data_IF_249325124905
#
_entry.id   IF_249325124905
#
_cell.length_a   1.000
_cell.length_b   1.000
_cell.length_c   1.000
_cell.angle_alpha   90.00
_cell.angle_beta   90.00
_cell.angle_gamma   90.00
#
_symmetry.space_group_name_H-M   'P 1'
#
loop_
_entity.id
_entity.type
_entity.pdbx_description
1 polymer ?
#
# COMPACT_ATOMS: atom_id res chain seq x y z
N UNK A 1 14.81 29.82 10.52
CA UNK A 1 14.22 28.46 10.12
C UNK A 1 14.64 28.14 8.54
N UNK A 2 15.46 27.16 8.70
CA UNK A 2 16.18 26.82 7.50
C UNK A 2 14.32 26.60 6.39
N UNK A 3 14.51 27.02 5.03
CA UNK A 3 13.55 26.40 4.28
C UNK A 3 13.64 25.07 3.83
N UNK A 4 12.89 24.19 3.42
CA UNK A 4 12.54 22.66 3.32
C UNK A 4 13.72 22.50 1.95
N UNK A 5 14.30 21.40 1.71
CA UNK A 5 14.98 20.93 0.48
C UNK A 5 14.03 19.78 -0.08
N UNK A 6 13.08 19.43 0.37
CA UNK A 6 12.90 18.31 0.23
C UNK A 6 11.17 18.56 0.71
N UNK A 7 9.80 17.62 -0.27
CA UNK A 7 8.61 18.03 0.16
C UNK A 7 8.12 17.52 1.65
N UNK A 8 9.02 16.33 1.39
CA UNK A 8 8.66 15.56 2.89
C UNK A 8 8.98 15.74 4.03
N UNK A 9 10.14 16.86 4.28
CA UNK A 9 10.02 17.80 5.40
C UNK A 9 8.99 18.44 5.83
N UNK A 10 8.13 18.79 4.86
CA UNK A 10 7.31 20.02 5.17
C UNK A 10 6.33 18.65 5.90
N UNK A 11 5.51 17.58 5.93
CA UNK A 11 4.64 16.66 5.99
C UNK A 11 5.35 16.37 7.62
N UNK A 12 6.94 15.92 7.81
CA UNK A 12 7.23 15.43 8.46
C UNK A 12 7.15 16.55 10.05
N UNK A 13 7.04 17.70 9.36
CA UNK A 13 6.75 18.42 11.20
C UNK A 13 5.85 17.93 11.24
N UNK A 14 4.31 17.62 10.97
CA UNK A 14 3.52 17.10 11.77
C UNK A 14 3.38 15.42 11.91
N UNK A 15 3.59 14.53 10.86
CA UNK A 15 3.89 13.23 10.17
C UNK A 15 4.63 12.43 10.54
N UNK A 16 5.84 13.25 11.66
CA UNK A 16 7.16 12.21 12.03
C UNK A 16 6.65 12.18 13.31
N UNK A 17 7.83 12.97 14.69
CA UNK A 17 7.92 13.07 16.06
C UNK A 17 6.92 13.66 16.52
N UNK A 18 6.02 14.46 15.80
CA UNK A 18 4.85 15.45 16.52
C UNK A 18 4.34 14.54 17.99
N UNK A 19 4.71 15.85 18.59
CA UNK A 19 3.67 14.72 20.13
C UNK A 19 2.29 14.66 20.23
N UNK A 20 1.44 16.04 19.59
CA UNK A 20 0.24 16.53 19.27
C UNK A 20 -0.64 15.36 18.23
N UNK A 21 0.24 13.64 17.74
CA UNK A 21 -0.48 12.56 16.81
C UNK A 21 -1.34 12.16 17.60
N UNK A 22 -2.81 12.09 16.78
CA UNK A 22 -3.90 11.52 17.53
C UNK A 22 -3.13 9.74 17.87
N UNK A 23 -3.14 9.13 19.45
CA UNK A 23 -2.95 8.17 19.87
C UNK A 23 -3.57 7.33 19.67
N UNK A 24 -4.89 7.18 19.74
CA UNK A 24 -6.07 6.55 19.20
C UNK A 24 -6.10 6.37 18.07
N UNK A 25 -6.25 4.92 17.43
CA UNK A 25 -7.15 5.04 16.59
C UNK A 25 -8.28 4.70 15.79
N UNK A 26 -9.37 5.21 16.71
CA UNK A 26 -10.42 5.01 16.84
C UNK A 26 -10.94 6.41 15.58
N UNK A 27 -10.81 5.88 14.62
CA UNK A 27 -10.61 6.39 12.79
C UNK A 27 -11.88 5.16 12.56
N UNK A 28 -13.02 5.00 13.37
CA UNK A 28 -13.60 4.05 12.95
C UNK A 28 -14.79 4.67 11.96
N UNK A 29 -14.85 5.95 11.69
CA UNK A 29 -16.01 6.56 10.90
C UNK A 29 -15.65 5.81 9.42
N UNK A 30 -14.55 6.46 8.98
CA UNK A 30 -14.52 5.77 7.14
C UNK A 30 -13.23 4.17 7.27
N UNK A 31 -13.61 3.55 7.97
CA UNK A 31 -13.08 2.12 7.94
C UNK A 31 -12.02 1.94 8.81
N UNK A 32 -11.83 0.55 9.21
CA UNK A 32 -10.56 0.66 10.18
C UNK A 32 -9.53 0.91 9.93
N UNK A 33 -8.51 1.17 10.83
CA UNK A 33 -7.40 1.78 10.19
C UNK A 33 -6.52 0.20 10.81
N UNK A 34 -5.51 -1.04 9.95
CA UNK A 34 -4.79 -1.60 9.88
C UNK A 34 -3.88 -1.64 11.06
N UNK A 35 -3.88 -2.90 11.67
CA UNK A 35 -3.33 -3.27 12.64
C UNK A 35 -1.96 -4.32 13.08
N UNK A 36 -1.05 -2.92 12.40
CA UNK A 36 0.03 -4.51 11.61
C UNK A 36 1.09 -5.42 12.58
N UNK A 37 0.89 -6.17 11.59
CA UNK A 37 2.22 -7.14 12.66
C UNK A 37 3.44 -6.38 13.31
N UNK A 38 4.31 -5.71 12.38
CA UNK A 38 5.26 -5.27 13.08
C UNK A 38 5.07 -4.09 13.86
N UNK A 39 4.17 -3.18 13.54
CA UNK A 39 3.70 -1.99 14.96
C UNK A 39 3.47 -2.49 16.37
N UNK A 40 3.20 -3.93 16.48
CA UNK A 40 2.91 -4.93 17.78
C UNK A 40 3.97 -4.96 18.69
N UNK A 41 5.58 -4.76 18.37
CA UNK A 41 6.70 -4.98 18.54
C UNK A 41 6.89 -3.51 18.43
N UNK A 42 6.65 -2.63 17.75
CA UNK A 42 7.57 -1.12 17.55
C UNK A 42 6.81 -0.26 18.17
N UNK A 43 7.07 0.95 18.51
CA UNK A 43 6.39 2.16 19.87
C UNK A 43 5.40 3.25 19.05
N UNK A 44 5.57 3.46 17.87
CA UNK A 44 5.05 4.78 17.62
C UNK A 44 4.54 4.17 15.79
N UNK A 45 3.17 3.81 15.63
CA UNK A 45 3.20 2.91 14.49
C UNK A 45 2.20 4.61 13.39
N UNK A 46 2.11 5.69 14.34
CA UNK A 46 1.95 6.79 13.55
C UNK A 46 3.16 7.69 13.23
N UNK A 47 4.46 7.45 13.18
CA UNK A 47 5.53 7.70 12.58
C UNK A 47 5.47 7.35 11.20
N UNK A 48 5.31 7.95 10.39
CA UNK A 48 5.25 8.08 8.52
C UNK A 48 6.82 8.14 8.12
N UNK A 49 7.54 8.53 9.19
CA UNK A 49 9.08 8.97 9.04
C UNK A 49 9.80 7.93 9.21
N UNK A 50 9.57 6.98 10.23
CA UNK A 50 10.01 5.76 10.24
C UNK A 50 9.87 4.84 9.71
N UNK A 51 8.71 4.64 9.42
CA UNK A 51 8.12 3.86 7.70
C UNK A 51 8.91 4.10 6.90
N UNK A 52 9.28 5.27 6.60
CA UNK A 52 9.83 5.72 5.16
C UNK A 52 11.54 5.33 4.96
N UNK A 53 12.25 5.70 6.12
CA UNK A 53 12.93 6.00 6.31
C UNK A 53 14.32 4.59 7.10
N UNK A 54 13.52 4.00 8.19
CA UNK A 54 14.01 2.64 8.25
C UNK A 54 13.76 1.06 7.68
N UNK A 55 12.72 1.40 6.66
CA UNK A 55 12.59 0.28 6.12
C UNK A 55 13.42 -0.21 4.84
N UNK A 56 13.44 -1.29 4.57
CA UNK A 56 14.47 -2.10 3.60
C UNK A 56 13.30 -1.98 2.52
N UNK A 57 12.41 -2.28 2.34
CA UNK A 57 10.66 -2.41 1.53
C UNK A 57 10.34 -0.43 1.86
N UNK A 58 10.11 0.10 1.16
CA UNK A 58 9.76 0.77 1.24
C UNK A 58 9.39 1.81 -0.01
N UNK A 59 8.02 2.44 -1.00
CA UNK A 59 8.16 3.93 -1.71
C UNK A 59 8.87 4.74 -1.59
N UNK A 60 10.02 5.03 -2.70
CA UNK A 60 11.48 5.85 -2.71
C UNK A 60 10.71 7.39 -2.39
N UNK A 61 10.25 7.73 -0.97
CA UNK A 61 9.86 9.27 -1.06
C UNK A 61 10.91 10.19 0.13
N UNK A 62 11.77 9.12 0.58
CA UNK A 62 12.62 9.94 1.83
C UNK A 62 14.13 9.52 0.74
N UNK A 63 14.70 8.78 0.02
CA UNK A 63 15.64 8.14 -0.29
C UNK A 63 14.86 7.91 -1.87
N UNK A 64 15.97 7.89 -2.89
CA UNK A 64 16.11 7.60 -4.47
C UNK A 64 15.62 6.20 -4.63
N UNK A 65 15.20 5.70 -5.57
CA UNK A 65 14.97 4.43 -5.96
C UNK A 65 16.29 4.06 -6.17
N UNK A 66 16.48 2.74 -5.96
CA UNK A 66 17.73 1.61 -6.34
C UNK A 66 17.96 1.30 -7.47
N UNK A 67 17.06 1.22 -8.47
CA UNK A 67 16.95 1.01 -9.47
C UNK A 67 16.43 -0.54 -9.62
N UNK A 68 15.80 -1.30 -8.66
CA UNK A 68 14.93 -2.55 -8.61
C UNK A 68 13.36 -1.62 -8.63
N UNK A 69 12.90 -2.71 -9.60
CA UNK A 69 11.53 -2.26 -9.94
C UNK A 69 10.33 -3.35 -9.57
N UNK A 70 9.52 -3.43 -9.30
CA UNK A 70 8.71 -4.03 -9.16
C UNK A 70 7.84 -4.55 -10.71
N UNK A 71 7.47 -6.38 -11.06
CA UNK A 71 7.24 -6.10 -12.23
C UNK A 71 5.94 -5.56 -12.64
N UNK A 72 5.00 -5.19 -12.02
CA UNK A 72 4.51 -4.33 -12.16
C UNK A 72 4.38 -3.06 -12.48
N UNK A 73 5.37 -2.18 -12.34
CA UNK A 73 5.64 -1.16 -12.01
C UNK A 73 4.89 -0.44 -13.40
N UNK A 74 4.52 0.40 -13.73
CA UNK A 74 4.65 1.29 -15.22
C UNK A 74 5.83 1.87 -15.39
N UNK A 75 6.15 2.45 -16.87
CA UNK A 75 7.04 3.00 -16.98
C UNK A 75 7.14 4.66 -16.66
N UNK A 76 6.07 5.59 -16.81
CA UNK A 76 5.42 6.27 -16.31
C UNK A 76 4.32 6.74 -14.90
N UNK A 77 3.87 7.23 -14.62
CA UNK A 77 3.40 7.98 -13.55
C UNK A 77 2.33 8.11 -14.60
N UNK A 78 0.71 7.76 -13.94
CA UNK A 78 -0.49 8.26 -14.97
C UNK A 78 -1.04 9.37 -14.47
N UNK A 79 -1.56 10.36 -14.75
CA UNK A 79 -2.40 11.45 -14.86
C UNK A 79 -4.15 11.05 -14.46
N UNK A 80 -4.53 11.77 -14.25
CA UNK A 80 -6.28 11.59 -13.43
C UNK A 80 -7.64 11.18 -14.80
N UNK A 81 -6.44 11.62 -15.82
CA UNK A 81 -7.22 11.12 -17.50
C UNK A 81 -6.68 9.50 -17.81
N UNK A 82 -5.39 8.84 -17.01
CA UNK A 82 -4.77 7.70 -17.73
C UNK A 82 -3.35 7.79 -18.58
N UNK A 83 -3.57 9.25 -18.60
CA UNK A 83 -2.37 9.62 -19.87
C UNK A 83 -1.48 9.42 -19.19
N UNK A 84 0.09 9.07 -19.68
CA UNK A 84 1.54 9.11 -18.67
C UNK A 84 1.60 10.04 -18.65
N UNK A 85 2.55 10.64 -17.82
CA UNK A 85 3.24 11.92 -16.90
C UNK A 85 4.08 11.98 -17.93
N UNK A 86 4.85 13.01 -17.49
CA UNK A 86 6.29 13.18 -17.87
C UNK A 86 7.53 12.74 -16.60
N UNK A 87 6.57 11.80 -15.62
CA UNK A 87 7.42 12.02 -14.66
C UNK A 87 7.92 10.04 -14.71
N UNK A 88 9.13 9.73 -14.92
CA UNK A 88 9.42 8.09 -14.95
C UNK A 88 9.38 7.92 -13.30
N UNK A 89 8.82 6.60 -13.56
CA UNK A 89 8.88 5.77 -12.29
C UNK A 89 10.15 4.81 -12.00
N UNK A 90 10.75 4.51 -13.45
CA UNK A 90 11.48 3.37 -13.57
C UNK A 90 12.67 3.98 -13.56
N UNK A 91 14.10 3.58 -13.44
CA UNK A 91 15.53 3.67 -13.35
C UNK A 91 16.09 4.40 -11.54
N UNK A 92 17.39 4.26 -11.67
CA UNK A 92 18.16 4.67 -10.14
C UNK A 92 17.56 6.36 -10.24
N UNK A 93 17.45 6.73 -8.57
CA UNK A 93 17.40 8.14 -8.76
C UNK A 93 16.19 8.92 -9.37
N UNK A 94 14.87 8.31 -9.27
CA UNK A 94 13.38 8.60 -8.77
C UNK A 94 13.37 8.59 -7.87
N UNK A 95 12.14 9.81 -7.14
CA UNK A 95 11.85 10.15 -5.89
C UNK A 95 10.34 10.20 -6.63
N UNK A 96 9.31 9.18 -5.28
CA UNK A 96 7.90 9.37 -5.20
C UNK A 96 7.22 11.07 -4.16
N UNK A 97 6.77 11.72 -4.08
CA UNK A 97 5.97 12.86 -3.62
C UNK A 97 5.21 12.61 -2.50
N UNK A 98 4.82 12.78 -1.10
CA UNK A 98 3.79 12.46 -0.91
C UNK A 98 2.49 13.56 -1.36
N UNK A 99 2.59 14.28 -2.32
CA UNK A 99 1.40 14.55 -3.14
C UNK A 99 1.49 13.88 -4.47
N UNK A 100 1.99 12.45 -4.83
CA UNK A 100 1.83 11.58 -5.68
C UNK A 100 0.91 10.76 -5.05
N UNK A 101 0.71 10.76 -3.92
CA UNK A 101 -0.37 10.20 -2.93
C UNK A 101 -2.08 10.53 -2.76
N UNK A 102 -1.10 11.79 -1.67
CA UNK A 102 -1.83 12.86 -1.02
C UNK A 102 -2.34 14.00 -1.56
N UNK A 103 -2.91 14.18 -2.39
CA UNK A 103 -3.53 15.29 -3.55
C UNK A 103 -5.07 15.22 -3.62
N UNK A 104 -5.58 16.71 -4.14
CA UNK A 104 -6.33 16.61 -4.44
C UNK A 104 -7.39 15.60 -5.62
N UNK A 105 -8.38 15.50 -5.34
CA UNK A 105 -8.83 14.52 -6.31
C UNK A 105 -9.21 14.69 -8.14
N UNK A 106 -8.76 16.30 -7.83
CA UNK A 106 -9.06 17.20 -8.85
C UNK A 106 -7.69 18.28 -9.53
N UNK A 107 -6.88 17.22 -9.25
CA UNK A 107 -5.41 18.77 -8.45
C UNK A 107 -5.42 19.16 -10.34
N UNK A 108 -4.30 20.34 -10.77
CA UNK A 108 -4.18 20.35 -11.65
C UNK A 108 -2.97 19.96 -12.40
N UNK A 109 -1.72 19.54 -11.42
CA UNK A 109 -0.54 18.78 -11.49
C UNK A 109 -1.62 17.54 -11.89
N UNK A 110 -2.56 17.04 -11.60
CA UNK A 110 -2.70 15.74 -12.03
C UNK A 110 -3.74 15.68 -13.12
N UNK A 111 -4.16 16.72 -13.86
CA UNK A 111 -4.56 16.80 -15.19
C UNK A 111 -6.21 16.99 -14.93
N UNK A 112 -6.47 17.63 -13.26
CA UNK A 112 -7.91 18.29 -12.89
C UNK A 112 -7.64 20.03 -13.43
N UNK A 113 -8.44 20.14 -12.69
CA UNK A 113 -9.06 21.77 -12.76
C UNK A 113 -8.71 22.24 -11.31
N UNK A 114 -8.34 21.25 -9.78
CA UNK A 114 -9.00 22.18 -8.59
C UNK A 114 -7.04 22.53 -8.31
N UNK A 115 -7.07 22.69 -6.90
CA UNK A 115 -5.63 23.01 -5.90
C UNK A 115 -4.79 21.99 -6.29
N UNK A 116 -3.81 22.26 -6.40
CA UNK A 116 -2.64 20.95 -6.38
C UNK A 116 -2.25 20.90 -4.67
N UNK A 117 -2.56 20.15 -4.19
CA UNK A 117 -1.53 19.26 -2.41
C UNK A 117 -3.02 18.84 -2.07
N UNK A 118 -2.62 18.49 -0.51
CA UNK A 118 -3.80 17.69 0.22
C UNK A 118 -4.79 18.77 0.70
N UNK A 119 -5.18 19.86 -0.27
CA UNK A 119 -6.44 20.72 0.36
C UNK A 119 -7.53 20.03 0.44
N UNK A 120 -8.23 19.08 -0.33
CA UNK A 120 -9.06 18.39 0.30
C UNK A 120 -9.60 16.95 -1.12
N UNK A 121 -10.20 16.17 -0.74
CA UNK A 121 -10.48 14.96 -1.42
C UNK A 121 -11.53 14.30 -1.33
N UNK A 122 -12.01 13.56 -1.88
CA UNK A 122 -13.53 13.19 -1.77
C UNK A 122 -13.05 11.38 -1.18
N UNK A 123 -11.88 10.98 -1.26
CA UNK A 123 -11.60 10.05 -1.29
C UNK A 123 -10.64 10.14 0.66
N UNK A 124 -10.75 8.98 1.15
CA UNK A 124 -10.20 9.17 2.66
C UNK A 124 -8.53 9.10 2.65
N UNK A 125 -8.27 9.58 3.60
CA UNK A 125 -6.85 10.08 3.91
C UNK A 125 -6.13 10.92 2.87
N UNK A 126 -6.85 11.80 2.27
CA UNK A 126 -6.98 12.80 1.16
C UNK A 126 -6.18 12.25 0.13
N UNK A 127 -6.21 10.76 -0.44
CA UNK A 127 -5.92 10.28 -1.70
C UNK A 127 -6.18 11.42 -2.93
N UNK A 128 -5.73 11.13 -3.77
CA UNK A 128 -5.80 11.86 -5.07
C UNK A 128 -6.78 10.85 -5.82
N UNK A 129 -7.09 9.76 -5.22
CA UNK A 129 -7.72 8.55 -6.07
C UNK A 129 -8.43 7.73 -5.17
N UNK A 130 -9.48 6.87 -6.04
CA UNK A 130 -9.76 5.77 -4.93
C UNK A 130 -8.72 4.74 -4.50
N UNK A 131 -9.15 4.49 -2.98
CA UNK A 131 -8.77 3.27 -2.61
C UNK A 131 -9.74 2.46 -1.24
N UNK A 132 -9.99 1.48 -1.75
CA UNK A 132 -10.88 1.00 -1.02
C UNK A 132 -10.41 0.32 0.28
N UNK A 133 -10.53 1.25 2.16
CA UNK A 133 -10.08 0.32 2.94
C UNK A 133 -11.10 -0.49 3.46
N UNK A 134 -12.11 -0.42 3.32
CA UNK A 134 -13.39 -1.67 3.82
C UNK A 134 -13.29 -2.98 3.19
N UNK A 135 -12.21 -3.34 1.94
CA UNK A 135 -12.10 -4.61 1.90
C UNK A 135 -11.77 -5.53 2.83
N UNK A 136 -12.48 -6.26 3.04
CA UNK A 136 -12.06 -7.37 3.78
C UNK A 136 -12.26 -9.21 2.86
N UNK A 137 -11.62 -9.69 3.13
CA UNK A 137 -11.25 -11.18 3.03
C UNK A 137 -13.00 -11.61 2.91
N UNK A 138 -13.45 -12.39 2.47
CA UNK A 138 -14.25 -12.77 2.50
C UNK A 138 -14.52 -13.89 3.80
N UNK A 139 -15.19 -13.74 4.67
CA UNK A 139 -15.33 -15.25 5.69
C UNK A 139 -15.65 -16.60 5.39
N UNK A 140 -15.26 -17.29 4.75
CA UNK A 140 -15.86 -18.65 4.53
C UNK A 140 -17.16 -18.74 5.07
N UNK A 141 -18.62 -18.79 3.93
CA UNK A 141 -19.42 -19.19 4.81
C UNK A 141 -20.33 -18.03 5.11
N UNK A 142 -20.03 -16.87 5.07
CA UNK A 142 -20.45 -15.43 5.47
C UNK A 142 -20.75 -15.13 4.13
N UNK A 143 -21.96 -14.54 3.83
CA UNK A 143 -22.74 -13.42 2.70
C UNK A 143 -22.07 -12.60 2.45
N UNK A 144 -21.66 -11.69 3.53
CA UNK A 144 -21.05 -10.47 3.34
C UNK A 144 -19.84 -10.07 2.57
N UNK A 145 -20.33 -10.09 1.64
CA UNK A 145 -18.98 -9.88 0.52
C UNK A 145 -18.29 -8.45 0.54
N UNK A 146 -16.83 -8.39 0.88
CA UNK A 146 -17.00 -6.77 0.76
C UNK A 146 -17.23 -6.52 -0.35
N UNK A 147 -16.84 -5.21 -1.31
CA UNK A 147 -16.70 -4.36 -2.52
C UNK A 147 -15.78 -5.44 -3.12
N UNK A 148 -17.01 -6.01 -4.75
CA UNK A 148 -15.97 -6.28 -5.65
C UNK A 148 -14.95 -5.45 -6.35
N UNK A 149 -14.17 -5.89 -6.52
CA UNK A 149 -12.85 -5.45 -7.47
C UNK A 149 -13.12 -4.48 -8.85
N UNK A 150 -13.16 -3.08 -9.20
CA UNK A 150 -13.25 -3.08 -10.01
C UNK A 150 -12.04 -1.94 -10.88
N UNK A 151 -11.69 -2.40 -11.70
CA UNK A 151 -10.78 -1.84 -12.47
C UNK A 151 -10.96 -0.16 -13.16
N UNK A 152 -9.29 -0.07 -13.44
CA UNK A 152 -9.53 1.36 -14.46
C UNK A 152 -9.45 2.35 -12.99
N UNK A 153 -9.63 4.23 -14.00
CA UNK A 153 -9.17 5.11 -13.29
C UNK A 153 -10.20 5.25 -11.83
N UNK A 154 -11.05 4.96 -11.89
CA UNK A 154 -12.13 4.96 -11.01
C UNK A 154 -12.30 3.73 -9.94
N UNK A 155 -11.60 2.70 -10.13
CA UNK A 155 -11.44 1.45 -9.69
C UNK A 155 -11.34 1.31 -8.51
N UNK A 156 -11.61 0.53 -7.60
CA UNK A 156 -11.38 -0.06 -6.07
C UNK A 156 -9.61 0.77 -5.45
N UNK A 157 -8.93 -0.03 -6.69
CA UNK A 157 -7.35 0.46 -6.06
C UNK A 157 -6.47 1.46 -7.19
N UNK A 158 -7.78 2.54 -7.68
CA UNK A 158 -7.02 3.64 -8.56
C UNK A 158 -5.71 4.21 -8.33
N UNK A 159 -5.85 4.74 -6.58
CA UNK A 159 -4.65 4.99 -6.44
C UNK A 159 -3.08 4.08 -6.70
N UNK A 160 -3.14 2.98 -6.46
CA UNK A 160 -2.06 1.98 -7.18
C UNK A 160 -2.10 1.77 -7.83
N UNK A 161 -2.50 2.08 -9.10
CA UNK A 161 -3.15 2.01 -10.52
C UNK A 161 -2.41 3.10 -11.40
N UNK A 162 -2.21 3.89 -10.75
CA UNK A 162 -1.57 5.06 -11.09
C UNK A 162 -0.25 4.94 -11.25
N UNK A 163 0.63 3.92 -10.64
CA UNK A 163 1.84 3.66 -10.85
C UNK A 163 1.88 1.84 -11.21
N UNK A 164 1.34 1.04 -10.87
CA UNK A 164 1.34 0.26 -10.77
C UNK A 164 0.16 -0.83 -12.07
N UNK A 165 0.69 -1.62 -12.88
CA UNK A 165 -0.04 -1.95 -13.91
C UNK A 165 -1.16 -3.28 -12.87
N UNK A 166 -2.27 -2.68 -12.30
CA UNK A 166 -3.24 -3.38 -11.69
C UNK A 166 -3.83 -4.65 -12.95
N UNK A 167 -4.40 -4.41 -13.66
CA UNK A 167 -5.43 -4.91 -14.42
C UNK A 167 -4.14 -6.43 -15.72
N UNK A 168 -3.36 -5.55 -16.33
CA UNK A 168 -2.49 -6.35 -17.57
C UNK A 168 -1.47 -7.22 -16.15
N UNK A 169 -1.05 -6.69 -14.90
CA UNK A 169 -0.17 -7.46 -14.51
C UNK A 169 -0.53 -8.14 -13.25
N UNK A 170 -0.35 -7.15 -11.98
CA UNK A 170 -1.26 -7.88 -10.78
C UNK A 170 -2.20 -8.94 -10.82
N UNK A 171 -3.42 -8.19 -11.23
CA UNK A 171 -4.83 -9.02 -10.95
C UNK A 171 -4.97 -9.83 -12.64
N UNK A 172 -3.98 -9.81 -13.11
CA UNK A 172 -4.48 -10.49 -14.62
C UNK A 172 -4.40 -12.12 -14.04
N UNK A 173 -5.66 -12.58 -14.51
CA UNK A 173 -5.47 -14.36 -14.59
C UNK A 173 -4.65 -15.03 -15.42
N UNK A 174 -3.50 -14.23 -16.24
CA UNK A 174 -2.70 -15.18 -17.16
C UNK A 174 -1.46 -15.31 -15.77
N UNK A 175 -0.94 -16.34 -16.12
CA UNK A 175 0.07 -17.14 -15.00
C UNK A 175 1.28 -16.41 -15.78
N UNK A 176 1.49 -15.99 -16.16
CA UNK A 176 2.40 -15.07 -17.27
C UNK A 176 2.97 -13.48 -16.19
N UNK A 177 1.78 -13.36 -16.23
CA UNK A 177 2.14 -11.70 -15.80
C UNK A 177 2.29 -11.01 -14.56
N UNK A 178 2.24 -12.07 -13.61
CA UNK A 178 2.62 -11.86 -12.28
C UNK A 178 3.35 -12.76 -12.08
N UNK A 179 5.05 -12.86 -12.31
CA UNK A 179 6.03 -13.98 -12.10
C UNK A 179 6.37 -13.94 -10.72
N UNK A 180 5.80 -13.16 -9.46
CA UNK A 180 6.13 -13.25 -8.66
C UNK A 180 5.41 -14.05 -7.26
N UNK A 181 4.01 -13.63 -7.47
CA UNK A 181 3.09 -13.70 -6.60
C UNK A 181 2.04 -14.11 -7.55
N UNK A 182 1.57 -15.40 -8.42
CA UNK A 182 0.81 -15.50 -8.99
C UNK A 182 -0.73 -15.79 -8.36
N UNK A 183 -0.90 -14.89 -7.02
CA UNK A 183 -1.92 -15.02 -6.04
C UNK A 183 -2.75 -13.89 -5.61
N UNK A 184 -1.91 -12.83 -6.40
CA UNK A 184 -3.43 -11.46 -6.41
C UNK A 184 -4.63 -11.30 -6.84
N UNK A 185 -4.47 -12.36 -7.79
CA UNK A 185 -5.89 -12.05 -8.88
C UNK A 185 -6.99 -13.18 -7.53
N UNK A 186 -6.22 -14.46 -7.18
CA UNK A 186 -7.27 -15.14 -6.50
C UNK A 186 -7.75 -14.48 -4.39
N UNK A 187 -6.45 -13.55 -4.29
CA UNK A 187 -6.90 -12.49 -2.68
C UNK A 187 -7.73 -11.72 -3.27
N UNK A 188 -7.31 -10.79 -4.20
CA UNK A 188 -7.75 -9.34 -4.19
C UNK A 188 -9.46 -9.59 -5.42
N UNK A 189 -9.17 -9.95 -5.94
CA UNK A 189 -10.73 -10.24 -7.44
C UNK A 189 -11.54 -11.43 -6.82
N UNK A 190 -11.23 -12.30 -6.15
CA UNK A 190 -12.29 -13.31 -5.88
C UNK A 190 -12.46 -13.49 -4.51
N UNK A 191 -11.11 -13.14 -3.05
CA UNK A 191 -11.50 -13.39 -2.31
C UNK A 191 -11.61 -11.33 -1.54
N UNK A 192 -12.06 -10.28 -2.31
CA UNK A 192 -11.97 -9.06 -2.08
C UNK A 192 -11.32 -8.52 -1.01
N UNK A 193 -9.90 -9.11 -1.11
CA UNK A 193 -8.93 -9.43 0.29
C UNK A 193 -8.29 -7.60 -0.32
N UNK A 194 -8.59 -6.58 0.27
CA UNK A 194 -7.36 -5.05 0.11
C UNK A 194 -6.23 -5.13 0.19
N UNK A 195 -5.72 -4.90 -0.60
CA UNK A 195 -3.78 -4.53 -0.86
C UNK A 195 -3.73 -4.09 0.56
N UNK A 196 -4.10 -3.53 1.43
CA UNK A 196 -3.40 -3.38 2.46
C UNK A 196 -3.86 -4.32 3.73
N UNK A 197 -4.04 -5.36 3.54
CA UNK A 197 -4.26 -6.40 4.37
C UNK A 197 -2.88 -7.03 4.61
N UNK A 198 -2.34 -6.92 3.18
CA UNK A 198 -1.13 -7.57 3.55
C UNK A 198 0.17 -6.54 3.03
N UNK A 199 0.36 -5.15 2.68
CA UNK A 199 1.11 -4.25 2.30
C UNK A 199 0.80 -2.85 2.58
N UNK A 200 1.73 -2.93 3.87
CA UNK A 200 1.89 -1.09 3.97
C UNK A 200 2.73 -0.16 3.39
N UNK A 201 1.67 0.69 2.74
CA UNK A 201 1.76 1.02 1.47
C UNK A 201 3.53 2.65 1.56
N UNK A 202 3.69 3.03 3.29
CA UNK A 202 4.53 3.62 3.51
C UNK A 202 5.77 3.08 3.87
N UNK A 203 6.22 1.96 4.17
CA UNK A 203 7.06 0.83 4.21
C UNK A 203 6.96 0.31 5.56
N UNK A 204 8.04 0.04 6.20
CA UNK A 204 7.52 -0.83 7.55
C UNK A 204 8.66 -0.58 8.36
N UNK A 205 8.59 -0.36 9.72
CA UNK A 205 9.72 0.33 10.77
C UNK A 205 10.50 -1.09 11.22
N UNK A 206 11.88 -0.67 10.82
CA UNK A 206 12.81 -1.94 11.01
C UNK A 206 12.74 -2.90 10.44
N UNK A 207 11.87 -3.54 9.33
CA UNK A 207 11.36 -3.99 8.64
C UNK A 207 12.61 -5.23 7.87
N UNK A 208 13.12 -6.14 7.60
CA UNK A 208 13.96 -7.22 7.07
C UNK A 208 14.17 -6.94 5.65
N UNK A 209 15.04 -7.77 4.97
CA UNK A 209 14.69 -7.95 3.76
C UNK A 209 13.81 -9.28 3.49
N UNK A 210 14.04 -10.15 4.49
CA UNK A 210 13.32 -11.57 4.50
C UNK A 210 12.26 -11.44 5.13
N UNK A 211 11.78 -10.56 6.12
CA UNK A 211 10.26 -10.76 6.90
C UNK A 211 9.29 -9.30 6.12
N UNK A 212 9.78 -8.53 5.16
CA UNK A 212 9.15 -7.63 5.00
C UNK A 212 9.37 -6.99 3.50
N UNK A 213 9.73 -7.90 3.01
CA UNK A 213 10.45 -7.57 1.60
C UNK A 213 8.68 -7.43 0.90
N UNK A 214 8.42 -6.35 -0.28
CA UNK A 214 7.74 -6.29 -1.24
C UNK A 214 6.56 -5.33 -0.05
N UNK A 215 7.37 -5.00 0.89
CA UNK A 215 6.19 -3.88 1.62
C UNK A 215 5.07 -4.95 2.37
N UNK A 216 5.20 -6.50 2.83
CA UNK A 216 4.23 -7.06 3.32
C UNK A 216 4.65 -7.08 5.41
N UNK A 217 3.77 -6.75 5.38
CA UNK A 217 3.50 -5.90 6.68
C UNK A 217 1.58 -6.36 6.99
N UNK A 218 1.18 -7.56 7.38
CA UNK A 218 -0.20 -8.16 7.57
C UNK A 218 -0.73 -6.86 8.45
N UNK A 219 -1.84 -7.02 8.40
CA UNK A 219 -3.17 -6.66 9.50
C UNK A 219 -3.36 -7.73 9.97
N UNK A 220 -2.99 -7.24 11.55
CA UNK A 220 -3.40 -8.70 12.73
C UNK A 220 -5.15 -8.74 12.66
N UNK A 221 -5.92 -7.54 12.56
CA UNK A 221 -7.17 -7.63 12.31
C UNK A 221 -7.87 -8.32 11.38
N UNK A 222 -7.00 -8.92 10.15
CA UNK A 222 -7.64 -9.79 9.51
C UNK A 222 -6.93 -11.18 9.52
N UNK A 223 -5.74 -11.16 9.57
CA UNK A 223 -4.32 -12.18 9.38
C UNK A 223 -3.84 -12.42 10.92
N UNK A 224 -3.91 -13.31 11.30
CA UNK A 224 -3.59 -13.96 12.71
C UNK A 224 -2.60 -15.51 12.18
N UNK A 225 -1.36 -15.75 13.14
CA UNK A 225 -0.73 -16.66 13.11
C UNK A 225 -1.35 -18.04 12.61
N UNK A 226 -0.36 -18.66 12.18
CA UNK A 226 -0.81 -20.13 11.92
C UNK A 226 -0.84 -21.16 13.06
N UNK A 227 -1.41 -22.34 12.60
CA UNK A 227 -1.85 -23.33 14.25
C UNK A 227 -0.40 -23.67 14.94
N UNK A 228 0.71 -22.70 14.12
CA UNK A 228 2.10 -23.31 15.20
C UNK A 228 2.88 -21.65 15.34
N UNK A 229 2.11 -20.83 15.53
CA UNK A 229 2.43 -19.09 15.95
C UNK A 229 3.29 -18.57 14.96
N UNK A 230 3.11 -18.85 13.58
CA UNK A 230 3.56 -18.30 13.07
C UNK A 230 3.32 -17.02 11.99
N UNK A 231 3.72 -16.04 11.72
CA UNK A 231 2.89 -15.09 10.46
C UNK A 231 3.69 -14.28 9.98
N UNK A 232 4.22 -15.16 8.61
CA UNK A 232 5.21 -14.34 7.84
C UNK A 232 5.03 -14.78 6.44
N UNK A 233 6.14 -13.96 5.50
CA UNK A 233 5.93 -14.66 3.83
C UNK A 233 7.33 -15.05 4.36
N UNK A 234 8.12 -16.30 3.44
CA UNK A 234 8.83 -16.74 3.34
C UNK A 234 9.47 -16.21 1.53
N UNK A 235 10.03 -15.20 1.34
CA UNK A 235 10.13 -15.24 -0.11
C UNK A 235 10.99 -16.09 -0.65
N UNK A 236 11.90 -16.94 -0.29
CA UNK A 236 12.74 -18.30 -0.89
C UNK A 236 11.70 -19.10 -0.78
N UNK A 237 11.52 -19.28 0.18
CA UNK A 237 10.27 -20.96 0.44
C UNK A 237 9.38 -20.80 -0.90
N UNK A 238 8.73 -19.66 -1.55
CA UNK A 238 7.58 -18.84 -1.86
C UNK A 238 6.23 -19.42 -1.36
N UNK A 239 6.56 -19.03 0.48
CA UNK A 239 5.12 -19.62 1.28
C UNK A 239 5.20 -18.81 1.87
N UNK A 240 3.82 -18.55 2.43
CA UNK A 240 2.88 -18.13 3.41
C UNK A 240 2.65 -18.74 4.82
N UNK A 241 3.22 -18.49 6.01
CA UNK A 241 2.42 -19.03 7.04
C UNK A 241 2.01 -18.05 7.81
N UNK A 242 0.83 -18.55 8.11
CA UNK A 242 -0.44 -17.57 8.26
C UNK A 242 -1.79 -18.33 8.31
N UNK A 243 -2.96 -17.41 9.03
CA UNK A 243 -4.26 -18.13 9.13
C UNK A 243 -4.80 -16.59 9.10
N UNK A 244 -5.64 -16.78 7.70
CA UNK A 244 -6.81 -15.40 7.54
C UNK A 244 -7.88 -16.03 7.30
N UNK A 245 -8.93 -15.41 7.68
CA UNK A 245 -10.43 -15.87 8.13
C UNK A 245 -10.56 -17.21 8.18
N UNK A 246 -10.09 -17.83 9.07
CA UNK A 246 -10.27 -19.37 9.44
C UNK A 246 -9.49 -20.34 8.36
N UNK A 247 -8.90 -19.79 7.20
CA UNK A 247 -7.72 -20.55 6.45
C UNK A 247 -6.28 -20.87 6.87
N UNK A 248 -6.21 -22.00 6.89
CA UNK A 248 -4.70 -21.76 7.68
C UNK A 248 -3.84 -22.45 6.25
N UNK A 249 -2.49 -21.32 6.61
CA UNK A 249 -1.21 -21.41 5.23
C UNK A 249 -0.65 -22.12 6.58
N UNK A 250 0.28 -23.14 6.31
CA UNK A 250 0.69 -23.86 6.72
C UNK A 250 1.96 -25.31 6.14
N UNK A 251 3.16 -24.35 5.23
CA UNK A 251 2.87 -23.78 4.67
C UNK A 251 1.82 -23.37 3.42
N UNK A 252 1.76 -22.60 2.86
CA UNK A 252 1.19 -22.54 1.29
C UNK A 252 1.95 -21.58 0.14
N UNK A 253 2.26 -22.42 -0.27
CA UNK A 253 3.03 -22.64 -1.64
C UNK A 253 2.67 -21.12 -2.77
N UNK A 254 3.15 -20.69 -3.50
CA UNK A 254 2.33 -20.07 -4.74
C UNK A 254 3.52 -19.98 -5.90
#
# INVERSE_FOLDING_TARGET
MRPAANQYEICFKCHANSNNKPQNANYSVYGRTPYRYTYAVLSDPYNIRLDLQSSVARHNVTQPSRGSVAPSLRLKMLDLSGNPTGRSLQGGGSYLYCTDCHNSDSARGSGGIGPNGPHGSSYFHLLERRYEYDAFPATPGSNTAAPAYTPGLLGTYAICDKCHDLDNSLLSQATTADVVFHKHYTHVVLQHTSCSTCHSAHGIQGGTSINNAHLVNFDKNIVGPDNKGRLYLDTTARACYLTCHGVLHNPKTY
#
